data_IF_069046550125
#
_entry.id   IF_069046550125
#
_cell.length_a   1.000
_cell.length_b   1.000
_cell.length_c   1.000
_cell.angle_alpha   90.00
_cell.angle_beta   90.00
_cell.angle_gamma   90.00
#
_symmetry.space_group_name_H-M   'P 1'
#
loop_
_entity.id
_entity.type
_entity.pdbx_description
1 polymer ?
#
# COMPACT_ATOMS: atom_id res chain seq x y z
N UNK A 1 18.40 12.63 10.21
CA UNK A 1 18.68 12.39 8.36
C UNK A 1 17.31 11.80 8.56
N UNK A 2 16.55 12.80 7.76
CA UNK A 2 15.12 12.43 6.82
C UNK A 2 15.32 11.43 6.00
N UNK A 3 14.58 10.03 6.20
CA UNK A 3 14.88 8.69 5.52
C UNK A 3 13.80 9.39 3.82
N UNK A 4 14.48 9.31 3.05
CA UNK A 4 13.81 10.17 1.33
C UNK A 4 13.78 9.01 0.67
N UNK A 5 12.80 8.90 -0.04
CA UNK A 5 12.33 8.01 -0.77
C UNK A 5 12.27 8.57 -2.27
N UNK A 6 12.52 7.31 -3.41
CA UNK A 6 12.38 7.90 -4.74
C UNK A 6 11.42 6.89 -5.29
N UNK A 7 10.72 7.02 -5.91
CA UNK A 7 9.37 6.59 -6.70
C UNK A 7 10.28 6.04 -8.33
N UNK A 8 10.11 4.64 -8.23
CA UNK A 8 10.67 3.90 -9.45
C UNK A 8 10.02 4.35 -10.98
N UNK A 9 8.45 4.72 -10.78
CA UNK A 9 7.51 4.52 -11.76
C UNK A 9 7.21 6.01 -12.15
N UNK A 10 7.57 7.24 -11.34
CA UNK A 10 7.17 8.50 -11.68
C UNK A 10 8.26 9.52 -11.16
N UNK A 11 9.28 8.94 -10.86
CA UNK A 11 10.30 9.87 -9.68
C UNK A 11 10.01 10.65 -8.76
N UNK A 12 9.21 10.69 -8.06
CA UNK A 12 8.63 11.42 -7.26
C UNK A 12 9.73 11.37 -6.23
N UNK A 13 10.41 12.12 -5.30
CA UNK A 13 11.12 12.25 -4.27
C UNK A 13 11.01 13.07 -2.79
N UNK A 14 10.54 12.62 -1.93
CA UNK A 14 9.77 13.09 -0.52
C UNK A 14 10.10 11.64 0.30
N UNK A 15 9.65 12.40 1.68
CA UNK A 15 9.38 11.75 3.09
C UNK A 15 8.08 11.06 3.41
N UNK A 16 7.34 11.65 2.66
CA UNK A 16 5.70 11.47 3.03
C UNK A 16 5.31 10.82 1.69
N UNK A 17 5.09 9.33 2.76
CA UNK A 17 4.39 8.23 2.13
C UNK A 17 2.86 8.17 2.09
N UNK A 18 2.23 7.25 1.43
CA UNK A 18 0.76 7.03 1.59
C UNK A 18 1.19 5.52 2.11
N UNK A 19 -0.05 5.50 3.34
CA UNK A 19 -0.09 3.91 3.98
C UNK A 19 -1.40 3.95 3.35
N UNK A 20 -1.31 2.50 2.95
CA UNK A 20 -2.40 1.87 2.57
C UNK A 20 -2.30 0.63 3.11
N UNK A 21 -3.78 0.04 3.14
CA UNK A 21 -4.03 -1.24 3.81
C UNK A 21 -4.47 -2.69 2.15
N UNK A 22 -3.51 -3.49 2.47
CA UNK A 22 -3.49 -4.56 1.47
C UNK A 22 -3.67 -5.77 2.09
N UNK A 23 -4.29 -6.43 1.20
CA UNK A 23 -4.40 -8.28 1.83
C UNK A 23 -3.15 -8.87 2.58
N UNK A 24 -3.35 -9.35 3.54
CA UNK A 24 -2.33 -10.52 3.87
C UNK A 24 -2.08 -11.74 3.23
N UNK A 25 -3.29 -12.24 2.45
CA UNK A 25 -2.70 -13.79 1.78
C UNK A 25 -2.08 -13.15 0.48
N UNK A 26 -2.64 -12.35 -0.42
CA UNK A 26 -2.13 -12.31 -1.90
C UNK A 26 -0.94 -11.11 -1.77
N UNK A 27 -0.19 -10.18 -1.46
CA UNK A 27 -0.04 -9.09 -1.05
C UNK A 27 -0.46 -7.89 -2.54
N UNK A 28 -1.96 -8.09 -2.97
CA UNK A 28 -2.38 -7.15 -3.79
C UNK A 28 -3.03 -5.89 -2.69
N UNK A 29 -3.29 -5.07 -2.97
CA UNK A 29 -3.91 -3.48 -3.13
C UNK A 29 -3.16 -2.62 -2.95
N UNK A 30 -2.37 -2.19 -3.41
CA UNK A 30 -1.49 -0.88 -4.34
C UNK A 30 -2.18 -0.47 -5.05
N UNK A 31 -2.50 -1.08 -6.49
CA UNK A 31 -3.25 -0.87 -7.21
C UNK A 31 -5.00 -0.73 -6.71
N UNK A 32 -5.40 0.17 -6.72
CA UNK A 32 -6.92 0.92 -6.57
C UNK A 32 -7.90 -0.05 -6.80
N UNK A 33 -7.85 -1.17 -7.70
CA UNK A 33 -8.73 -1.90 -8.17
C UNK A 33 -8.67 -3.08 -7.61
N UNK A 34 -7.87 -3.24 -6.56
CA UNK A 34 -7.66 -4.92 -6.28
C UNK A 34 -7.18 -4.14 -4.68
N UNK A 35 -7.91 -2.91 -4.30
CA UNK A 35 -7.75 -2.68 -2.37
C UNK A 35 -8.75 -2.97 -1.91
N UNK A 36 -8.32 -3.85 -0.61
CA UNK A 36 -9.67 -4.24 0.34
C UNK A 36 -10.70 -3.10 0.34
N UNK A 37 -12.00 -3.82 0.28
CA UNK A 37 -13.10 -3.13 0.53
C UNK A 37 -13.58 -3.11 1.79
N UNK A 38 -13.84 -2.16 2.29
CA UNK A 38 -14.74 -2.30 3.73
C UNK A 38 -15.89 -2.30 3.57
N UNK A 39 -16.69 -3.81 4.18
CA UNK A 39 -17.71 -3.82 4.36
C UNK A 39 -18.40 -3.77 6.30
N UNK A 40 -19.04 -2.99 6.39
CA UNK A 40 -18.68 -2.69 7.65
C UNK A 40 -18.07 -2.85 8.73
N UNK A 41 -17.78 -3.81 9.59
CA UNK A 41 -16.31 -4.09 10.04
C UNK A 41 -15.67 -5.09 9.69
N UNK A 42 -15.92 -5.79 8.44
CA UNK A 42 -15.26 -6.80 7.98
C UNK A 42 -14.48 -6.05 6.58
N UNK A 43 -13.18 -6.53 6.31
CA UNK A 43 -12.54 -5.97 4.86
C UNK A 43 -12.36 -7.04 4.03
N UNK A 44 -12.90 -6.76 2.80
CA UNK A 44 -12.77 -8.21 1.70
C UNK A 44 -11.77 -7.71 0.78
N UNK A 45 -10.86 -8.85 0.51
CA UNK A 45 -10.08 -8.93 -1.01
C UNK A 45 -10.81 -8.94 -2.09
N UNK A 46 -10.71 -8.28 -3.11
CA UNK A 46 -11.37 -8.64 -4.79
C UNK A 46 -10.06 -9.80 -5.58
N UNK A 47 -9.20 -10.11 -5.22
CA UNK A 47 -8.08 -10.97 -5.97
C UNK A 47 -8.52 -12.37 -5.38
N UNK A 48 -8.40 -12.71 -3.66
CA UNK A 48 -7.92 -13.92 -3.31
C UNK A 48 -9.44 -14.09 -2.47
N UNK A 49 -10.66 -13.38 -2.28
CA UNK A 49 -11.71 -13.86 -1.58
C UNK A 49 -11.20 -13.11 -0.17
N UNK A 50 -10.43 -13.33 0.49
CA UNK A 50 -9.79 -13.09 2.13
C UNK A 50 -10.86 -12.18 2.74
N UNK A 51 -11.41 -12.45 3.79
CA UNK A 51 -12.48 -11.79 4.39
C UNK A 51 -11.87 -11.48 6.48
N UNK A 52 -11.63 -10.75 6.34
CA UNK A 52 -10.87 -10.39 7.64
C UNK A 52 -11.37 -9.09 8.49
N UNK A 53 -11.17 -8.34 9.88
CA UNK A 53 -11.38 -7.31 10.69
C UNK A 53 -9.76 -6.75 9.91
N UNK A 54 -9.87 -5.59 10.50
CA UNK A 54 -9.04 -4.46 9.77
C UNK A 54 -7.48 -4.74 10.56
N UNK A 55 -7.96 -4.67 12.25
CA UNK A 55 -5.99 -5.57 12.66
C UNK A 55 -5.60 -6.73 12.10
N UNK A 56 -6.25 -7.14 11.18
CA UNK A 56 -5.41 -8.74 10.75
C UNK A 56 -5.12 -8.22 8.56
N UNK A 57 -5.04 -6.84 8.78
CA UNK A 57 -4.51 -6.71 7.11
C UNK A 57 -3.20 -6.20 7.48
N UNK A 58 -2.21 -6.20 6.76
CA UNK A 58 -1.13 -5.38 6.53
C UNK A 58 -1.24 -3.91 6.22
N UNK A 59 -0.71 -2.84 6.44
CA UNK A 59 0.10 -1.39 6.08
C UNK A 59 1.05 -1.19 5.50
N UNK A 60 1.21 -0.93 4.02
CA UNK A 60 2.46 -0.78 3.11
C UNK A 60 2.37 0.54 2.84
N UNK A 61 3.18 0.92 2.75
CA UNK A 61 3.88 2.67 2.18
C UNK A 61 3.25 2.35 0.53
N UNK A 62 3.42 2.96 0.08
CA UNK A 62 3.04 3.44 -1.49
C UNK A 62 3.30 5.50 -2.13
N UNK A 63 3.33 5.30 -3.33
CA UNK A 63 4.22 6.71 -3.74
C UNK A 63 2.76 7.41 -3.49
N UNK A 64 3.03 8.49 -3.09
CA UNK A 64 1.35 9.70 -2.91
C UNK A 64 0.66 10.24 -4.11
N UNK A 65 1.85 10.02 -5.40
CA UNK A 65 1.69 10.88 -7.02
C UNK A 65 0.90 9.45 -7.69
N UNK A 66 1.69 8.38 -7.64
CA UNK A 66 0.90 7.60 -8.41
C UNK A 66 0.59 6.22 -8.08
N UNK A 67 0.70 5.92 -6.68
CA UNK A 67 0.17 4.54 -6.10
C UNK A 67 1.12 3.49 -6.01
N UNK A 68 2.55 3.79 -6.55
CA UNK A 68 3.07 2.87 -6.99
C UNK A 68 4.20 2.36 -5.52
N UNK A 69 3.95 1.04 -5.56
CA UNK A 69 4.38 0.60 -3.72
C UNK A 69 6.01 0.41 -4.19
N UNK A 70 6.68 0.23 -5.39
CA UNK A 70 8.21 0.19 -5.78
C UNK A 70 8.79 1.58 -5.10
N UNK A 71 9.27 1.43 -4.27
CA UNK A 71 10.05 2.97 -3.46
C UNK A 71 11.41 2.09 -3.33
N UNK A 72 12.31 3.48 -3.89
CA UNK A 72 13.98 2.92 -3.45
C UNK A 72 14.22 4.47 -2.42
N UNK A 73 14.88 3.85 -1.11
CA UNK A 73 15.37 4.65 -0.18
C UNK A 73 16.51 5.15 -0.79
N UNK A 74 16.47 6.86 -0.38
CA UNK A 74 17.71 7.17 -0.63
C UNK A 74 18.07 7.89 0.11
N UNK A 75 19.08 7.20 0.49
CA UNK A 75 20.48 7.28 1.69
C UNK A 75 20.49 6.72 3.10
N UNK A 76 21.62 5.91 3.36
CA UNK A 76 22.47 5.18 4.47
C UNK A 76 23.23 6.54 4.75
#
# INVERSE_FOLDING_TARGET
MSNSFKCTRCDWEGSDLNQVVICPNCDVGHSPQWRLKKKGSIWECQNCYWRGPEDKTVKESECPKCHNEYLKKLGE
#
